data_IF_850966198476
#
_entry.id   IF_850966198476
#
_cell.length_a   1.000
_cell.length_b   1.000
_cell.length_c   1.000
_cell.angle_alpha   90.00
_cell.angle_beta   90.00
_cell.angle_gamma   90.00
#
_symmetry.space_group_name_H-M   'P 1'
#
loop_
_entity.id
_entity.type
_entity.pdbx_description
1 polymer ?
#
# COMPACT_ATOMS: atom_id res chain seq x y z
N UNK A 1 -1.71 -8.60 -16.89
CA UNK A 1 -1.46 -7.91 -15.57
C UNK A 1 -2.44 -7.40 -14.84
N UNK A 2 -1.98 -7.35 -13.77
CA UNK A 2 -3.15 -7.20 -12.17
C UNK A 2 -2.29 -5.48 -11.91
N UNK A 3 -3.37 -5.04 -11.84
CA UNK A 3 -2.88 -3.05 -10.58
C UNK A 3 -4.16 -3.55 -9.32
N UNK A 4 -3.01 -3.85 -8.22
CA UNK A 4 -3.21 -4.02 -7.13
C UNK A 4 -3.80 -2.27 -6.52
N UNK A 5 -4.96 -1.68 -6.47
CA UNK A 5 -5.01 -0.86 -6.07
C UNK A 5 -5.30 -0.37 -4.06
N UNK A 6 -4.73 -0.05 -3.44
CA UNK A 6 -4.98 -0.03 -1.85
C UNK A 6 -5.14 1.59 -1.80
N UNK A 7 -6.43 2.45 -0.80
CA UNK A 7 -6.75 3.09 -0.11
C UNK A 7 -6.28 2.99 1.51
N UNK A 8 -5.91 3.83 1.78
CA UNK A 8 -5.42 4.12 3.35
C UNK A 8 -6.40 5.15 3.85
N UNK A 9 -6.56 5.11 4.82
CA UNK A 9 -7.53 6.20 5.42
C UNK A 9 -7.39 6.16 7.25
N UNK A 10 -6.15 7.36 7.58
CA UNK A 10 -5.82 7.36 8.72
C UNK A 10 -6.87 7.31 9.53
N UNK A 11 -6.78 6.64 11.10
CA UNK A 11 -7.18 6.29 12.33
C UNK A 11 -7.54 7.82 12.74
N UNK A 12 -8.54 7.96 13.58
CA UNK A 12 -8.83 9.05 14.41
C UNK A 12 -7.99 9.50 15.22
N UNK A 13 -7.17 10.43 15.07
CA UNK A 13 -5.81 10.64 16.30
C UNK A 13 -4.76 10.94 15.96
N UNK A 14 -4.66 9.90 14.77
CA UNK A 14 -3.60 9.75 13.66
C UNK A 14 -3.18 11.07 13.03
N UNK A 15 -1.71 11.91 13.42
CA UNK A 15 -1.85 13.08 12.09
C UNK A 15 -1.25 12.60 11.15
N UNK A 16 -0.96 13.35 10.17
CA UNK A 16 0.03 13.39 8.96
C UNK A 16 1.29 13.36 8.83
N UNK A 17 1.80 13.83 10.24
CA UNK A 17 3.22 13.99 10.64
C UNK A 17 3.91 12.55 11.04
N UNK A 18 2.98 11.90 12.05
CA UNK A 18 3.06 10.94 12.92
C UNK A 18 4.36 10.64 12.37
N UNK A 19 5.42 10.41 12.98
CA UNK A 19 6.30 9.48 12.93
C UNK A 19 6.17 7.78 12.25
N UNK A 20 5.26 7.13 12.90
CA UNK A 20 5.56 6.22 12.51
C UNK A 20 4.67 6.14 11.08
N UNK A 21 3.82 7.41 10.43
CA UNK A 21 3.98 7.52 9.07
C UNK A 21 4.51 7.08 8.03
N UNK A 22 5.61 8.22 8.45
CA UNK A 22 6.99 8.10 7.88
C UNK A 22 7.66 6.95 7.85
N UNK A 23 7.33 5.76 9.03
CA UNK A 23 8.35 4.73 9.13
C UNK A 23 7.78 3.82 8.02
N UNK A 24 6.43 3.60 8.16
CA UNK A 24 5.75 2.61 7.14
C UNK A 24 5.74 2.89 5.73
N UNK A 25 6.08 4.63 5.42
CA UNK A 25 5.95 4.86 3.99
C UNK A 25 7.47 4.42 3.31
N UNK A 26 8.38 4.53 4.24
CA UNK A 26 9.95 4.13 3.98
C UNK A 26 9.85 2.62 3.96
N UNK A 27 9.36 1.45 4.39
CA UNK A 27 9.71 0.26 4.40
C UNK A 27 8.63 -0.07 3.23
N UNK A 28 7.81 0.78 3.15
CA UNK A 28 7.04 0.57 1.34
C UNK A 28 8.22 0.96 0.50
N UNK A 29 9.10 1.56 0.56
CA UNK A 29 10.10 1.82 -0.84
C UNK A 29 10.77 1.02 -0.52
N UNK A 30 10.88 0.31 0.38
CA UNK A 30 12.14 -1.06 -0.06
C UNK A 30 11.73 -2.04 -0.41
N UNK A 31 10.07 -2.51 -0.30
CA UNK A 31 9.37 -3.61 -1.08
C UNK A 31 10.04 -4.12 -2.31
N UNK A 32 9.53 -3.26 -3.41
CA UNK A 32 9.87 -3.94 -4.49
C UNK A 32 11.68 -4.34 -4.14
N UNK A 33 12.36 -3.95 -4.15
CA UNK A 33 14.05 -5.05 -3.95
C UNK A 33 13.90 -6.04 -2.97
N UNK A 34 13.03 -6.56 -2.16
CA UNK A 34 12.66 -7.53 -1.78
C UNK A 34 11.28 -8.46 -1.98
N UNK A 35 10.83 -8.27 -2.83
CA UNK A 35 9.48 -9.14 -3.28
C UNK A 35 9.72 -8.93 -4.64
N UNK A 36 10.33 -9.98 -5.72
CA UNK A 36 10.44 -9.90 -6.79
C UNK A 36 8.88 -10.14 -7.90
N UNK A 37 8.34 -10.49 -7.56
CA UNK A 37 6.93 -10.61 -8.08
C UNK A 37 6.31 -8.86 -8.02
N UNK A 38 6.71 -8.11 -7.49
CA UNK A 38 6.39 -6.71 -8.08
C UNK A 38 6.92 -6.25 -8.75
N UNK A 39 6.02 -5.40 -10.40
CA UNK A 39 6.55 -5.16 -11.47
C UNK A 39 6.28 -3.70 -11.70
N UNK A 40 5.53 -3.05 -11.04
CA UNK A 40 5.42 -1.56 -10.88
C UNK A 40 4.98 -1.00 -9.19
N UNK A 41 5.57 -0.07 -9.14
CA UNK A 41 5.34 0.19 -7.54
C UNK A 41 4.93 1.98 -7.47
N UNK A 42 4.17 2.20 -6.71
CA UNK A 42 4.03 3.78 -6.72
C UNK A 42 3.06 4.44 -5.18
N UNK A 43 3.31 4.41 -4.56
CA UNK A 43 2.55 5.19 -3.85
C UNK A 43 2.41 6.18 -2.91
N UNK A 44 2.10 7.07 -2.18
CA UNK A 44 1.88 8.32 -1.84
C UNK A 44 0.59 9.15 -1.02
N UNK A 45 1.14 10.13 -0.61
CA UNK A 45 -0.18 10.78 0.16
C UNK A 45 -1.03 11.20 -0.43
N UNK A 46 -2.43 11.70 -0.22
CA UNK A 46 -4.02 12.60 -0.97
C UNK A 46 -3.30 13.91 -1.04
N UNK A 47 -3.82 14.45 -2.14
CA UNK A 47 -2.86 15.92 -2.24
C UNK A 47 -4.08 16.99 -2.47
N UNK A 48 -5.57 16.34 -2.43
CA UNK A 48 -6.50 17.32 -2.56
C UNK A 48 -7.09 16.88 -1.53
N UNK A 49 -7.78 18.24 -0.76
CA UNK A 49 -8.83 18.42 0.62
C UNK A 49 -10.06 17.82 -0.04
N UNK A 50 -10.49 16.52 0.19
CA UNK A 50 -12.00 16.89 -0.37
C UNK A 50 -12.26 15.73 1.02
N UNK A 51 -13.47 15.45 0.98
CA UNK A 51 -14.38 14.62 2.31
C UNK A 51 -14.30 13.63 1.85
N UNK A 52 -14.05 13.01 0.76
CA UNK A 52 -14.19 11.78 0.24
C UNK A 52 -12.81 11.46 -0.16
N UNK A 53 -11.99 12.11 -0.07
CA UNK A 53 -10.34 11.15 -0.41
C UNK A 53 -9.93 10.69 0.88
N UNK A 54 -9.66 9.50 0.76
CA UNK A 54 -8.42 9.18 1.78
C UNK A 54 -7.23 9.42 2.03
N UNK A 55 -6.23 9.14 2.53
CA UNK A 55 -5.10 9.76 2.75
C UNK A 55 -3.82 9.47 2.06
N UNK A 56 -3.66 8.29 1.89
CA UNK A 56 -2.70 7.31 1.13
C UNK A 56 -2.80 6.12 0.34
N UNK A 57 -2.41 6.26 -1.19
CA UNK A 57 -2.85 5.02 -2.16
C UNK A 57 -1.38 4.21 -2.04
N UNK A 58 -1.62 3.28 -2.81
CA UNK A 58 -0.73 2.26 -3.66
C UNK A 58 -1.39 1.75 -4.60
N UNK A 59 -0.43 2.02 -5.71
CA UNK A 59 -0.78 1.20 -6.90
C UNK A 59 0.21 0.39 -7.21
N UNK A 60 0.39 -1.04 -6.83
CA UNK A 60 1.16 -1.95 -7.86
C UNK A 60 0.22 -3.17 -8.64
N UNK A 61 1.90 -2.95 -9.48
CA UNK A 61 2.00 -4.34 -10.47
C UNK A 61 2.12 -5.78 -10.22
N UNK A 62 1.40 -6.65 -10.98
CA UNK A 62 2.00 -7.79 -10.60
C UNK A 62 1.35 -8.98 -12.24
N UNK A 63 2.45 -9.97 -12.52
CA UNK A 63 2.54 -10.26 -14.15
C UNK A 63 0.54 -11.14 -14.08
N UNK A 64 0.63 -11.83 -12.68
CA UNK A 64 -0.62 -12.78 -12.51
C UNK A 64 -1.74 -12.34 -11.36
N UNK A 65 -2.15 -13.16 -11.28
CA UNK A 65 -2.96 -13.52 -9.72
C UNK A 65 -1.92 -14.32 -8.91
N UNK A 66 -1.25 -15.31 -9.40
CA UNK A 66 -0.37 -16.11 -8.55
C UNK A 66 1.01 -15.17 -7.73
N UNK A 67 1.43 -14.14 -8.95
CA UNK A 67 2.31 -13.86 -8.28
C UNK A 67 1.80 -12.44 -7.08
N UNK A 68 0.41 -11.97 -7.08
CA UNK A 68 -0.09 -11.38 -6.11
C UNK A 68 -0.54 -11.87 -5.18
N UNK A 69 -0.66 -13.20 -4.95
CA UNK A 69 -0.87 -13.92 -4.02
C UNK A 69 0.40 -14.26 -2.97
N UNK A 70 1.42 -14.40 -3.93
CA UNK A 70 2.78 -14.93 -3.81
C UNK A 70 3.38 -13.29 -2.47
N UNK A 71 3.11 -12.17 -3.26
CA UNK A 71 3.30 -10.92 -2.74
C UNK A 71 2.61 -10.87 -1.51
N UNK A 72 1.08 -11.31 -1.20
CA UNK A 72 0.52 -11.07 -0.03
C UNK A 72 0.92 -11.64 1.20
N UNK A 73 1.03 -12.81 0.99
CA UNK A 73 1.86 -13.68 1.84
C UNK A 73 3.57 -13.74 2.16
N UNK A 74 3.90 -13.20 1.82
CA UNK A 74 5.35 -12.71 1.73
C UNK A 74 5.93 -12.14 3.11
N UNK A 75 7.33 -12.82 3.45
CA UNK A 75 7.21 -12.27 4.50
C UNK A 75 7.63 -10.90 4.82
N UNK A 76 8.57 -10.42 3.95
CA UNK A 76 8.51 -8.91 3.90
C UNK A 76 7.68 -8.03 3.78
N UNK A 77 6.36 -8.40 3.08
CA UNK A 77 4.77 -8.02 3.15
C UNK A 77 4.52 -7.42 4.31
N UNK A 78 4.22 -8.51 5.46
CA UNK A 78 3.42 -9.18 6.46
C UNK A 78 3.66 -7.92 7.65
N UNK A 79 5.02 -7.71 7.77
CA UNK A 79 4.92 -6.54 8.81
C UNK A 79 4.62 -5.00 8.75
N UNK A 80 4.80 -4.65 6.99
CA UNK A 80 4.44 -3.41 6.62
C UNK A 80 3.02 -3.48 6.79
N UNK A 81 1.94 -4.22 6.28
CA UNK A 81 0.80 -4.63 6.37
C UNK A 81 0.40 -4.55 7.96
N UNK A 82 1.23 -4.73 9.20
CA UNK A 82 0.70 -4.44 10.22
C UNK A 82 1.05 -3.37 10.67
N UNK A 83 2.06 -2.73 10.67
CA UNK A 83 3.11 -0.85 10.52
C UNK A 83 1.41 -0.38 10.43
N UNK A 84 0.95 -0.61 8.69
CA UNK A 84 -0.70 0.35 8.39
C UNK A 84 -1.86 -0.33 9.12
N UNK A 85 -2.16 -1.29 9.39
CA UNK A 85 -3.17 -1.60 10.15
C UNK A 85 -3.09 -0.97 12.18
N UNK A 86 -2.21 -0.83 12.03
CA UNK A 86 -2.16 0.01 13.52
C UNK A 86 -2.46 1.49 12.91
N UNK A 87 -2.54 2.26 12.27
CA UNK A 87 -2.19 3.29 11.66
C UNK A 87 -3.60 4.18 10.59
N UNK A 88 -4.26 3.07 10.25
CA UNK A 88 -5.04 3.34 8.53
C UNK A 88 -6.04 2.44 8.96
N UNK A 89 -7.16 2.85 8.17
CA UNK A 89 -8.25 1.96 8.10
C UNK A 89 -7.25 1.22 6.48
N UNK A 90 -7.94 0.02 5.63
CA UNK A 90 -7.24 -0.28 4.32
C UNK A 90 -8.59 -0.37 3.26
N UNK A 91 -8.85 -0.15 2.44
CA UNK A 91 -9.56 -0.61 1.58
C UNK A 91 -8.61 -0.91 -0.22
N UNK A 92 -8.97 -2.08 -1.19
CA UNK A 92 -8.35 -2.20 -1.97
C UNK A 92 -9.13 -2.91 -3.01
N UNK A 93 -8.57 -3.22 -4.07
CA UNK A 93 -9.56 -3.45 -6.07
C UNK A 93 -8.39 -3.29 -6.47
N UNK A 94 -8.68 -5.26 -6.79
CA UNK A 94 -7.44 -5.74 -7.75
C UNK A 94 -8.43 -5.61 -9.36
N UNK A 95 -7.91 -5.58 -10.58
CA UNK A 95 -8.41 -5.11 -11.53
C UNK A 95 -7.23 -5.60 -12.68
N UNK A 96 -7.90 -6.07 -13.30
CA UNK A 96 -6.96 -6.99 -14.89
C UNK A 96 -6.51 -5.53 -15.62
N UNK A 97 -5.37 -5.34 -16.23
CA UNK A 97 -5.20 -4.66 -17.06
C UNK A 97 -4.75 -5.23 -18.44
N UNK A 98 -5.19 -5.00 -19.78
CA UNK A 98 -5.57 -5.23 -20.93
C UNK A 98 -4.13 -4.68 -21.42
#
# INVERSE_FOLDING_TARGET
>A
MIAHLVLFRLRPGVAGDDPRLRAVAAAMDGLPELIPQIRGWEHGPNRTPDAQAWDWALRALFDDEAALHTYFEHPAHLPVLGQWEALADLAFCDIDLR
#
